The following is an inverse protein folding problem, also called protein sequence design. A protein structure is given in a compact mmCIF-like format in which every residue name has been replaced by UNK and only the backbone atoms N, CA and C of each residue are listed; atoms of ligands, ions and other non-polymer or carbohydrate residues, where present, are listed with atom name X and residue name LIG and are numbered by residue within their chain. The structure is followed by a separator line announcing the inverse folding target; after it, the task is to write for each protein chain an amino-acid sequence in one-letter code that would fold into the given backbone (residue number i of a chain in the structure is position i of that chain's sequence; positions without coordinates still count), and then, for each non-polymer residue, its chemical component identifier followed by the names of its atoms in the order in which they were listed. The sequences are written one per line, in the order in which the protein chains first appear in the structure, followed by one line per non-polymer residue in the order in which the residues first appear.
data_IF_241059614225
#
_entry.id   IF_241059614225
#
_cell.length_a   1.000
_cell.length_b   1.000
_cell.length_c   1.000
_cell.angle_alpha   90.00
_cell.angle_beta   90.00
_cell.angle_gamma   90.00
#
_symmetry.space_group_name_H-M   'P 1'
#
loop_
_entity.id
_entity.type
_entity.pdbx_description
1 polymer ?
#
# COMPACT_ATOMS: atom_id res chain seq x y z
N UNK A 1 -18.58 2.09 13.27
CA UNK A 1 -17.26 0.77 13.03
C UNK A 1 -18.31 0.94 11.74
N UNK A 2 -18.12 1.89 10.28
CA UNK A 2 -18.80 1.72 9.29
C UNK A 2 -18.31 0.45 8.32
N UNK A 3 -19.09 -1.04 8.50
CA UNK A 3 -18.81 -2.04 7.89
C UNK A 3 -19.26 -1.59 6.22
N UNK A 4 -18.17 -1.41 5.42
CA UNK A 4 -18.38 -1.37 3.88
C UNK A 4 -19.25 -2.80 3.12
N UNK A 5 -19.96 -2.09 2.82
CA UNK A 5 -20.72 -3.51 2.36
C UNK A 5 -20.17 -3.90 0.83
N UNK A 6 -19.39 -5.60 1.17
CA UNK A 6 -18.32 -5.99 -0.39
C UNK A 6 -19.19 -5.81 -1.27
N UNK A 7 -20.46 -6.10 -1.07
CA UNK A 7 -21.37 -6.35 -2.31
C UNK A 7 -21.65 -5.20 -3.72
N UNK A 8 -21.62 -3.88 -2.64
CA UNK A 8 -21.63 -2.69 -3.37
C UNK A 8 -20.58 -1.78 -3.89
N UNK A 9 -19.48 -2.34 -3.05
CA UNK A 9 -17.60 -1.41 -3.36
C UNK A 9 -17.63 -1.91 -4.56
N UNK A 10 -16.87 -0.83 -4.87
CA UNK A 10 -15.96 -1.22 -6.53
C UNK A 10 -14.32 -1.63 -5.87
N UNK A 11 -14.08 -2.72 -6.28
CA UNK A 11 -13.22 -3.06 -6.31
C UNK A 11 -12.04 -3.42 -6.90
N UNK A 12 -10.67 -2.81 -6.80
CA UNK A 12 -9.41 -3.11 -7.49
C UNK A 12 -8.99 -4.41 -7.33
N UNK A 13 -9.13 -5.19 -8.04
CA UNK A 13 -8.82 -6.76 -7.92
C UNK A 13 -7.19 -6.36 -8.13
N UNK A 14 -6.09 -7.53 -7.53
CA UNK A 14 -4.72 -7.64 -7.37
C UNK A 14 -4.34 -8.03 -8.83
N UNK A 15 -3.11 -6.95 -9.66
CA UNK A 15 -3.06 -7.19 -10.72
C UNK A 15 -1.89 -8.38 -11.00
N UNK A 16 -1.01 -7.95 -9.99
CA UNK A 16 0.46 -8.54 -10.18
C UNK A 16 0.88 -9.86 -9.26
N UNK A 17 -0.06 -10.55 -8.29
CA UNK A 17 -0.62 -11.45 -7.07
C UNK A 17 -0.10 -12.55 -8.10
N UNK A 18 0.50 -13.37 -7.78
CA UNK A 18 1.48 -14.66 -8.00
C UNK A 18 2.67 -14.19 -9.15
N UNK A 19 2.57 -12.97 -9.63
CA UNK A 19 3.70 -12.46 -10.45
C UNK A 19 4.92 -11.89 -10.05
N UNK A 20 4.77 -10.32 -9.16
CA UNK A 20 5.58 -9.96 -8.17
C UNK A 20 5.50 -10.40 -6.54
N UNK A 21 4.84 -11.02 -6.39
CA UNK A 21 4.53 -11.55 -4.61
C UNK A 21 3.58 -12.60 -4.94
N UNK A 22 3.56 -13.81 -3.95
CA UNK A 22 2.66 -14.86 -3.72
C UNK A 22 1.31 -13.93 -3.63
N UNK A 23 0.44 -15.37 -4.52
CA UNK A 23 -1.23 -15.04 -4.38
C UNK A 23 -1.36 -15.96 -3.28
N UNK A 24 -1.10 -16.99 -2.86
CA UNK A 24 -1.70 -17.62 -1.39
C UNK A 24 -1.00 -16.24 -0.40
N UNK A 25 -2.32 -16.37 0.56
CA UNK A 25 -2.26 -15.68 1.90
C UNK A 25 -1.52 -15.91 3.08
N UNK A 26 -1.07 -16.97 3.11
CA UNK A 26 0.06 -17.18 4.11
C UNK A 26 1.18 -17.46 3.81
N UNK A 27 1.53 -17.45 2.45
CA UNK A 27 3.28 -17.68 2.06
C UNK A 27 3.70 -16.07 2.21
N UNK A 28 2.54 -15.11 1.34
CA UNK A 28 2.67 -13.88 1.41
C UNK A 28 3.05 -13.67 2.73
N UNK A 29 1.95 -13.44 3.88
CA UNK A 29 2.06 -13.34 4.74
C UNK A 29 3.42 -13.51 5.59
N UNK A 30 3.83 -14.90 5.35
CA UNK A 30 5.18 -15.10 5.98
C UNK A 30 6.46 -14.34 5.14
N UNK A 31 6.42 -14.51 4.15
CA UNK A 31 7.57 -13.31 3.46
C UNK A 31 7.33 -12.49 3.68
N UNK A 32 6.26 -11.62 3.90
CA UNK A 32 6.30 -10.14 3.94
C UNK A 32 7.24 -9.93 5.68
N UNK A 33 6.58 -11.14 6.75
CA UNK A 33 7.37 -10.92 7.76
C UNK A 33 8.58 -11.31 7.95
N UNK A 34 8.99 -11.91 7.50
CA UNK A 34 10.19 -12.37 7.34
C UNK A 34 11.16 -11.28 6.50
N UNK A 35 11.06 -10.51 5.68
CA UNK A 35 11.62 -9.31 5.25
C UNK A 35 11.87 -8.28 6.25
N UNK A 36 10.51 -7.91 7.09
CA UNK A 36 10.25 -7.39 8.38
C UNK A 36 11.38 -7.57 9.23
N UNK A 37 11.17 -8.84 9.72
CA UNK A 37 11.88 -8.81 10.94
C UNK A 37 13.32 -9.74 10.67
N UNK A 38 13.66 -9.84 9.12
CA UNK A 38 15.55 -9.96 8.80
C UNK A 38 16.20 -8.55 9.49
N UNK A 39 15.33 -7.47 9.82
CA UNK A 39 15.73 -6.08 9.71
C UNK A 39 15.69 -5.63 11.11
N UNK A 40 17.65 -5.33 11.39
CA UNK A 40 17.38 -4.64 12.72
C UNK A 40 17.53 -2.92 11.95
N UNK A 41 16.66 -2.01 12.48
CA UNK A 41 16.53 -0.67 11.93
C UNK A 41 18.12 -0.03 13.30
N UNK A 42 18.63 0.97 12.43
CA UNK A 42 19.66 1.87 12.90
C UNK A 42 19.00 2.24 14.32
N UNK A 43 19.83 2.03 15.44
CA UNK A 43 19.30 2.58 16.85
C UNK A 43 19.36 4.25 17.20
N UNK A 44 19.45 5.05 16.44
CA UNK A 44 19.91 6.75 15.70
C UNK A 44 18.71 7.26 15.44
N UNK A 45 17.61 6.76 14.84
CA UNK A 45 16.61 7.74 14.62
C UNK A 45 15.30 8.05 15.28
N UNK A 46 15.30 8.93 15.90
CA UNK A 46 14.35 9.43 17.03
C UNK A 46 13.18 9.61 16.51
N UNK A 47 11.91 9.25 16.98
CA UNK A 47 10.35 9.46 15.94
C UNK A 47 9.94 8.83 15.19
N UNK A 48 8.84 8.97 14.75
CA UNK A 48 8.26 7.80 13.09
C UNK A 48 8.67 9.11 12.26
N UNK A 49 9.04 8.28 10.92
CA UNK A 49 8.84 8.61 10.20
C UNK A 49 8.00 9.49 9.29
N UNK A 50 9.01 10.61 8.56
CA UNK A 50 7.73 11.36 8.52
C UNK A 50 7.18 11.09 6.63
N UNK A 51 8.42 10.44 6.03
CA UNK A 51 7.97 9.59 4.98
C UNK A 51 9.03 8.59 4.19
N UNK A 52 8.44 7.84 3.77
CA UNK A 52 9.33 6.22 3.44
C UNK A 52 9.48 6.58 1.79
N UNK A 53 10.67 6.16 1.50
CA UNK A 53 11.01 5.48 -0.44
C UNK A 53 11.83 4.34 -0.30
N UNK A 54 10.84 3.26 -1.17
CA UNK A 54 10.47 2.31 -0.79
C UNK A 54 10.83 1.89 -2.41
N UNK A 55 11.35 1.05 -2.60
CA UNK A 55 11.64 -0.10 -3.94
C UNK A 55 10.09 -0.97 -4.25
N UNK A 56 9.38 -0.14 -5.48
CA UNK A 56 8.61 -1.17 -6.10
C UNK A 56 8.53 -2.62 -7.33
N UNK A 57 9.80 -3.58 -7.12
CA UNK A 57 9.96 -4.38 -8.22
C UNK A 57 9.12 -5.77 -7.44
N UNK A 58 9.49 -6.92 -8.06
CA UNK A 58 8.60 -8.13 -7.29
C UNK A 58 9.87 -8.61 -5.75
N UNK A 59 9.07 -9.63 -5.19
CA UNK A 59 8.78 -9.34 -3.88
C UNK A 59 10.75 -9.80 -3.55
N UNK A 60 11.48 -10.90 -4.27
CA UNK A 60 12.60 -11.57 -4.79
C UNK A 60 13.65 -10.23 -5.02
N UNK A 61 13.28 -9.08 -5.53
CA UNK A 61 14.34 -8.32 -6.05
C UNK A 61 14.02 -7.13 -4.49
N UNK A 62 13.22 -6.74 -4.32
CA UNK A 62 12.84 -5.66 -3.83
C UNK A 62 12.61 -5.68 -2.07
N UNK A 63 11.98 -6.89 -1.55
CA UNK A 63 11.06 -7.15 -0.69
C UNK A 63 12.43 -6.96 0.84
N UNK A 64 13.30 -7.24 0.96
CA UNK A 64 14.04 -7.32 2.10
C UNK A 64 14.54 -5.29 1.59
N UNK A 65 14.98 -5.19 1.43
CA UNK A 65 14.90 -3.46 1.22
C UNK A 65 13.63 -2.71 1.56
N UNK A 66 12.15 -3.13 0.91
CA UNK A 66 11.22 -2.69 1.80
C UNK A 66 11.02 -3.21 3.03
N UNK A 67 11.19 -4.46 2.96
CA UNK A 67 11.20 -4.60 4.42
C UNK A 67 11.94 -3.76 6.07
N UNK A 68 12.99 -3.71 5.30
CA UNK A 68 13.89 -2.63 6.06
C UNK A 68 13.04 -1.28 6.37
N UNK A 69 12.28 -0.71 4.98
CA UNK A 69 11.72 0.90 5.34
C UNK A 69 10.70 0.61 6.20
N UNK A 70 9.89 -0.61 6.06
CA UNK A 70 8.34 -0.46 6.46
C UNK A 70 8.64 -1.00 7.84
N UNK A 71 9.68 -1.76 8.68
CA UNK A 71 10.30 -2.13 9.92
C UNK A 71 10.04 -0.73 10.69
N UNK A 72 10.04 -0.08 10.04
CA UNK A 72 10.25 1.32 10.66
C UNK A 72 9.39 2.05 11.00
N UNK A 73 8.23 1.65 10.86
CA UNK A 73 6.75 1.97 11.15
C UNK A 73 6.48 1.31 12.19
N UNK A 74 6.92 0.01 11.90
CA UNK A 74 6.09 -0.72 13.51
C UNK A 74 5.99 -0.21 14.78
N UNK A 75 7.52 0.78 15.01
CA UNK A 75 7.62 1.34 16.65
C UNK A 75 6.33 2.28 16.72
N UNK A 76 5.91 2.45 15.91
CA UNK A 76 5.06 4.13 15.90
C UNK A 76 3.57 3.79 15.16
N UNK A 77 3.05 2.29 15.93
CA UNK A 77 1.68 2.19 15.07
C UNK A 77 0.21 2.81 15.11
N UNK A 78 0.38 3.32 16.75
CA UNK A 78 -0.74 4.39 17.00
C UNK A 78 -1.02 5.29 16.32
N UNK A 79 0.21 6.11 15.53
CA UNK A 79 0.43 7.32 15.58
C UNK A 79 0.13 7.29 13.81
N UNK A 80 -0.22 6.35 12.75
CA UNK A 80 -0.20 6.50 12.02
C UNK A 80 -1.57 5.92 11.46
N UNK A 81 -2.29 6.97 11.24
CA UNK A 81 -3.71 6.96 10.59
C UNK A 81 -4.41 6.91 9.12
N UNK A 82 -3.46 7.43 8.04
CA UNK A 82 -3.62 7.94 7.26
C UNK A 82 -2.29 7.58 6.19
N UNK A 83 -2.45 6.83 4.93
CA UNK A 83 -1.09 6.54 4.28
C UNK A 83 -1.18 7.69 2.79
N UNK A 84 -0.80 8.25 2.76
CA UNK A 84 -0.54 9.07 1.20
C UNK A 84 0.32 7.84 0.27
N UNK A 85 0.22 7.32 -0.85
CA UNK A 85 1.45 6.47 -1.72
C UNK A 85 1.17 7.05 -2.53
N UNK A 86 2.52 7.56 -3.48
CA UNK A 86 2.84 7.96 -5.08
C UNK A 86 3.76 7.34 -5.38
N UNK A 87 3.49 6.37 -6.31
CA UNK A 87 4.46 5.80 -7.41
C UNK A 87 3.79 6.22 -9.41
N UNK A 88 5.05 5.61 -9.43
CA UNK A 88 4.97 5.94 -10.88
C UNK A 88 3.96 5.13 -11.80
N UNK A 89 3.28 5.84 -12.85
CA UNK A 89 2.48 4.88 -13.76
C UNK A 89 3.37 4.55 -15.30
N UNK A 90 3.50 3.11 -15.15
CA UNK A 90 4.18 2.60 -15.82
C UNK A 90 3.42 2.25 -17.11
N UNK A 91 2.32 1.90 -16.86
CA UNK A 91 1.10 1.08 -17.92
C UNK A 91 0.74 2.59 -18.97
N UNK A 92 0.15 3.54 -18.33
CA UNK A 92 -0.76 4.43 -18.72
C UNK A 92 -0.62 5.65 -18.22
N UNK A 93 0.10 6.54 -19.16
CA UNK A 93 0.61 8.08 -19.48
C UNK A 93 -0.58 8.82 -19.22
N UNK A 94 -0.23 9.25 -17.98
CA UNK A 94 -0.80 10.28 -17.45
C UNK A 94 0.11 12.10 -17.55
N UNK A 95 -0.63 12.69 -17.18
CA UNK A 95 -0.08 14.72 -17.16
C UNK A 95 -0.71 14.77 -15.31
N UNK A 96 0.16 15.09 -14.71
CA UNK A 96 0.26 15.13 -13.10
C UNK A 96 -0.46 13.79 -12.16
N UNK A 97 -1.00 13.55 -11.55
CA UNK A 97 -1.38 12.63 -10.18
C UNK A 97 -2.77 11.79 -10.55
N UNK A 98 -2.89 10.73 -10.60
CA UNK A 98 -4.08 9.91 -10.95
C UNK A 98 -4.17 9.35 -9.42
N UNK A 99 -5.85 9.51 -9.00
CA UNK A 99 -6.63 8.97 -8.30
C UNK A 99 -7.44 7.98 -8.31
N UNK A 100 -7.18 6.84 -8.00
CA UNK A 100 -8.77 6.10 -8.10
C UNK A 100 -10.03 5.98 -7.94
N UNK A 101 -11.23 5.77 -8.72
CA UNK A 101 -12.45 5.86 -8.04
C UNK A 101 -12.85 4.91 -7.35
N UNK A 102 -12.13 3.89 -7.52
CA UNK A 102 -12.94 2.42 -6.46
C UNK A 102 -12.70 2.94 -5.24
N UNK A 103 -13.22 1.99 -4.39
CA UNK A 103 -13.33 2.02 -2.57
C UNK A 103 -12.20 1.07 -2.19
N UNK A 104 -11.94 -0.19 -2.52
CA UNK A 104 -11.14 -0.86 -2.28
C UNK A 104 -9.86 -1.39 -3.28
N UNK A 105 -9.12 -1.68 -2.29
CA UNK A 105 -7.92 -2.38 -3.43
C UNK A 105 -8.00 -3.64 -2.69
N UNK A 106 -8.04 -4.99 -3.65
CA UNK A 106 -7.99 -6.17 -3.08
C UNK A 106 -6.73 -6.80 -3.10
N UNK A 107 -6.01 -7.47 -1.99
CA UNK A 107 -4.49 -8.33 -1.68
C UNK A 107 -5.03 -10.10 -1.33
N UNK A 108 -4.18 -10.73 -1.60
CA UNK A 108 -4.41 -12.07 -0.66
C UNK A 108 -4.81 -11.68 0.66
N UNK A 109 -3.78 -10.60 1.09
CA UNK A 109 -4.52 -10.85 2.28
C UNK A 109 -5.67 -9.97 3.44
N UNK A 110 -6.28 -9.71 2.28
CA UNK A 110 -8.02 -8.90 1.85
C UNK A 110 -7.73 -7.28 1.24
N UNK A 111 -8.91 -7.09 1.70
CA UNK A 111 -9.07 -5.52 1.15
C UNK A 111 -8.23 -4.78 1.91
N UNK A 112 -8.15 -3.34 1.38
CA UNK A 112 -7.54 -2.31 1.81
C UNK A 112 -8.61 -1.31 1.31
N UNK A 113 -8.89 -0.68 1.82
CA UNK A 113 -10.05 0.53 1.98
C UNK A 113 -9.34 1.83 1.31
N UNK A 114 -9.61 2.56 0.30
CA UNK A 114 -9.10 3.67 0.25
C UNK A 114 -10.02 4.67 0.85
N UNK A 115 -9.13 6.07 0.90
CA UNK A 115 -9.20 7.30 2.10
C UNK A 115 -10.38 8.24 1.23
N UNK A 116 -12.10 7.95 0.90
CA UNK A 116 -12.54 8.88 -0.08
C UNK A 116 -12.19 10.04 0.64
N UNK A 117 -12.56 10.50 1.67
CA UNK A 117 -12.24 11.82 2.03
C UNK A 117 -11.19 12.61 2.04
N UNK A 118 -10.02 11.67 1.97
CA UNK A 118 -8.52 12.22 1.45
C UNK A 118 -8.63 12.22 -0.15
N UNK A 119 -9.16 11.19 -0.59
CA UNK A 119 -9.10 11.37 -2.61
C UNK A 119 -9.93 12.40 -2.71
N UNK A 120 -11.20 13.01 -2.33
CA UNK A 120 -12.06 13.56 -2.88
C UNK A 120 -11.14 15.03 -2.61
N UNK A 121 -10.50 15.15 -1.10
CA UNK A 121 -9.54 16.79 -0.82
C UNK A 121 -8.16 16.57 -1.99
N UNK A 122 -8.21 15.60 -2.31
CA UNK A 122 -7.24 15.58 -3.71
C UNK A 122 -7.06 16.07 -5.28
N UNK A 123 -8.50 15.84 -5.07
CA UNK A 123 -9.12 15.64 -6.49
C UNK A 123 -9.35 17.26 -6.17
N UNK A 124 -9.18 18.54 -5.40
CA UNK A 124 -9.37 19.73 -5.64
C UNK A 124 -8.34 20.73 -5.95
N UNK A 125 -7.34 19.70 -5.78
CA UNK A 125 -6.03 19.86 -7.06
C UNK A 125 -6.22 20.13 -8.06
N UNK A 126 -5.30 21.27 -8.55
CA UNK A 126 -5.56 21.13 -10.29
C UNK A 126 -4.94 20.27 -11.04
N UNK A 127 -3.78 19.06 -10.22
CA UNK A 127 -2.75 18.12 -11.46
C UNK A 127 -3.63 17.02 -10.93
N UNK A 128 -4.59 16.78 -10.28
CA UNK A 128 -4.92 15.62 -9.59
C UNK A 128 -6.38 14.97 -10.58
N UNK A 129 -6.67 14.36 -11.40
CA UNK A 129 -7.70 13.59 -11.73
C UNK A 129 -8.20 12.00 -11.21
N UNK A 130 -8.74 11.51 -11.36
CA UNK A 130 -9.85 10.80 -11.33
C UNK A 130 -9.19 9.56 -12.46
N UNK A 131 -8.13 8.45 -12.83
CA UNK A 131 -8.45 7.64 -13.70
C UNK A 131 -8.17 6.25 -13.02
N UNK A 132 -9.08 5.32 -13.16
CA UNK A 132 -9.31 3.90 -12.64
C UNK A 132 -8.28 3.00 -13.91
N UNK A 133 -7.57 3.47 -15.45
CA UNK A 133 -7.03 2.59 -15.88
C UNK A 133 -5.67 3.26 -15.54
N UNK A 134 -5.18 3.80 -15.19
CA UNK A 134 -3.97 4.36 -14.19
C UNK A 134 -3.87 3.34 -13.75
N UNK A 135 -4.62 2.84 -12.85
CA UNK A 135 -4.51 1.99 -11.61
C UNK A 135 -5.26 0.26 -11.75
N UNK A 136 -5.65 -0.14 -12.60
CA UNK A 136 -5.63 -1.51 -13.05
C UNK A 136 -5.01 -2.29 -13.11
N UNK A 137 -3.46 -2.01 -13.78
CA UNK A 137 -2.65 -2.73 -14.46
C UNK A 137 -1.32 -2.73 -13.41
N UNK A 138 -1.30 -1.36 -12.48
CA UNK A 138 -0.23 -0.66 -12.25
C UNK A 138 -0.05 -1.22 -10.80
N UNK A 139 1.58 -1.84 -10.40
CA UNK A 139 2.18 -2.65 -9.47
C UNK A 139 2.33 -1.52 -8.67
N UNK A 140 3.16 -0.28 -9.12
CA UNK A 140 3.87 0.27 -8.18
C UNK A 140 3.41 0.59 -6.94
N UNK A 141 1.69 0.89 -7.07
CA UNK A 141 1.40 0.95 -5.19
C UNK A 141 1.24 -0.45 -4.92
N UNK A 142 0.55 -1.20 -5.35
CA UNK A 142 0.34 -2.35 -5.14
C UNK A 142 1.08 -3.32 -4.16
N UNK A 143 2.46 -3.49 -4.50
CA UNK A 143 3.67 -4.38 -3.84
C UNK A 143 3.75 -3.50 -2.49
N UNK A 144 2.94 -2.32 -2.51
CA UNK A 144 3.31 -1.91 -1.39
C UNK A 144 2.18 -2.09 -0.06
N UNK A 145 1.15 -2.54 -0.73
CA UNK A 145 -0.25 -2.67 0.25
C UNK A 145 -0.16 -4.46 0.93
N UNK A 146 0.47 -4.89 0.97
CA UNK A 146 1.01 -6.29 1.49
C UNK A 146 1.81 -5.95 2.94
N UNK A 147 2.96 -4.90 2.92
CA UNK A 147 3.82 -4.10 3.88
C UNK A 147 3.43 -3.86 4.75
N UNK A 148 2.04 -2.77 4.33
CA UNK A 148 1.20 -1.79 5.22
C UNK A 148 0.38 -2.97 6.15
N UNK A 149 -0.26 -3.86 5.38
CA UNK A 149 -1.07 -4.48 5.81
C UNK A 149 -0.56 -5.39 6.84
N UNK A 150 0.33 -6.18 7.14
CA UNK A 150 1.11 -6.49 8.12
C UNK A 150 1.71 -5.52 9.21
N UNK A 151 2.41 -4.81 8.85
CA UNK A 151 2.94 -3.61 9.69
C UNK A 151 1.61 -2.84 10.43
N UNK A 152 0.91 -2.38 9.97
CA UNK A 152 -0.15 -1.95 10.32
C UNK A 152 -1.65 -2.71 11.19
N UNK A 153 -1.92 -4.00 10.76
CA UNK A 153 -2.47 -4.70 11.40
C UNK A 153 -2.62 -5.13 12.75
N UNK A 154 -2.00 -4.67 13.40
CA UNK A 154 -0.84 -5.10 14.94
C UNK A 154 -2.19 -3.86 15.42
N UNK A 155 -2.69 -2.90 14.69
CA UNK A 155 -3.38 -1.76 14.98
C UNK A 155 -4.54 -1.43 14.81
N UNK A 156 -4.98 -2.39 13.76
CA UNK A 156 -6.39 -2.83 13.20
C UNK A 156 -7.39 -1.81 12.20
N UNK A 157 -6.24 -0.79 11.69
CA UNK A 157 -6.91 0.49 10.77
C UNK A 157 -5.88 0.83 10.03
N UNK A 158 -5.42 0.38 8.79
CA UNK A 158 -4.57 1.06 7.52
C UNK A 158 -5.99 1.71 6.54
N UNK A 159 -6.13 3.43 6.24
CA UNK A 159 -7.22 3.23 4.97
C UNK A 159 -6.02 4.21 4.18
N UNK A 160 -5.87 3.91 2.76
CA UNK A 160 -4.76 4.20 1.98
C UNK A 160 -6.28 5.12 0.94
#
# INVERSE_FOLDING_TARGET
MLSLDRDKSRIRPPAVAGLFYPENANELRHDVSGYIEACSPPATVAGPPKALIVPHAGYQYSGPVAGFAYRRLRDWPASIRHVVMIGPSHRVPIRGLAVPSVDLFATPLGDVPVDAAGRDRLRELRLVGISDAAHAAEHSLEVQLPFLQVVLEEIGRAHV
#
